data_IF_315123019699
#
_entry.id   IF_315123019699
#
_cell.length_a   1.000
_cell.length_b   1.000
_cell.length_c   1.000
_cell.angle_alpha   90.00
_cell.angle_beta   90.00
_cell.angle_gamma   90.00
#
_symmetry.space_group_name_H-M   'P 1'
#
loop_
_entity.id
_entity.type
_entity.pdbx_description
1 polymer ?
#
# COMPACT_ATOMS: atom_id res chain seq x y z
N UNK A 1 -37.19 -43.94 3.51
CA UNK A 1 -38.22 -43.03 4.26
C UNK A 1 -37.52 -41.62 5.08
N UNK A 2 -37.46 -43.09 6.27
CA UNK A 2 -36.82 -42.50 7.54
C UNK A 2 -35.20 -42.71 7.14
N UNK A 3 -34.22 -43.01 6.72
CA UNK A 3 -33.16 -43.12 6.13
C UNK A 3 -33.23 -41.91 5.84
N UNK A 4 -33.44 -41.46 4.84
CA UNK A 4 -33.18 -40.28 3.94
C UNK A 4 -33.31 -38.73 5.15
N UNK A 5 -33.79 -38.99 5.66
CA UNK A 5 -34.60 -37.61 6.49
C UNK A 5 -33.30 -37.54 7.43
N UNK A 6 -33.04 -39.30 7.98
CA UNK A 6 -31.55 -38.49 9.13
C UNK A 6 -30.21 -38.59 8.50
N UNK A 7 -30.48 -39.16 6.80
CA UNK A 7 -29.33 -38.25 6.48
C UNK A 7 -29.08 -36.61 6.09
N UNK A 8 -30.08 -36.41 6.00
CA UNK A 8 -30.29 -34.78 5.24
C UNK A 8 -30.32 -34.29 6.99
N UNK A 9 -30.58 -34.69 8.38
CA UNK A 9 -30.18 -34.06 8.85
C UNK A 9 -28.86 -33.80 9.49
N UNK A 10 -28.12 -35.21 9.12
CA UNK A 10 -26.45 -34.98 9.28
C UNK A 10 -26.05 -34.13 8.79
N UNK A 11 -26.20 -33.90 7.67
CA UNK A 11 -25.44 -33.14 6.40
C UNK A 11 -25.78 -31.37 6.64
N UNK A 12 -27.02 -31.29 7.13
CA UNK A 12 -27.18 -30.07 7.76
C UNK A 12 -26.65 -29.61 8.77
N UNK A 13 -26.07 -30.50 9.57
CA UNK A 13 -25.58 -30.59 11.20
C UNK A 13 -23.85 -30.09 10.97
N UNK A 14 -23.16 -30.62 9.87
CA UNK A 14 -22.17 -30.67 9.07
C UNK A 14 -21.53 -29.40 8.37
N UNK A 15 -22.78 -29.23 7.64
CA UNK A 15 -22.91 -28.03 6.78
C UNK A 15 -22.83 -26.27 7.96
N UNK A 16 -23.10 -26.59 9.44
CA UNK A 16 -23.31 -25.51 9.96
C UNK A 16 -22.03 -25.29 11.04
N UNK A 17 -21.29 -26.27 10.99
CA UNK A 17 -19.98 -26.34 11.54
C UNK A 17 -18.52 -25.45 10.95
N UNK A 18 -19.04 -25.59 9.45
CA UNK A 18 -17.79 -25.20 8.60
C UNK A 18 -17.55 -24.02 8.82
N UNK A 19 -18.43 -22.87 8.77
CA UNK A 19 -18.27 -21.43 9.08
C UNK A 19 -17.78 -21.08 10.25
N UNK A 20 -17.78 -21.65 11.25
CA UNK A 20 -17.52 -20.94 12.92
C UNK A 20 -15.71 -21.34 12.60
N UNK A 21 -15.01 -21.67 11.62
CA UNK A 21 -13.62 -21.69 11.60
C UNK A 21 -13.13 -20.48 10.98
N UNK A 22 -13.99 -19.72 9.87
CA UNK A 22 -13.56 -19.37 9.23
C UNK A 22 -13.63 -17.21 9.56
N UNK A 23 -13.95 -17.43 10.71
CA UNK A 23 -14.76 -16.39 11.82
C UNK A 23 -13.09 -16.40 13.00
N UNK A 24 -11.86 -17.31 12.73
CA UNK A 24 -10.56 -17.27 13.71
C UNK A 24 -9.96 -16.09 12.78
N UNK A 25 -10.03 -15.47 12.08
CA UNK A 25 -9.09 -14.71 11.39
C UNK A 25 -8.88 -13.97 12.82
N UNK A 26 -7.12 -13.58 12.45
CA UNK A 26 -7.31 -12.70 13.58
C UNK A 26 -7.08 -11.05 12.87
N UNK A 27 -7.57 -9.82 13.45
CA UNK A 27 -7.53 -8.75 13.19
C UNK A 27 -6.29 -8.14 13.04
N UNK A 28 -6.34 -7.24 11.72
CA UNK A 28 -4.23 -6.53 11.46
C UNK A 28 -4.67 -5.88 12.94
N UNK A 29 -3.36 -5.26 13.33
CA UNK A 29 -3.17 -4.24 14.03
C UNK A 29 -2.99 -2.98 13.79
N UNK A 30 -3.02 -2.74 12.34
CA UNK A 30 -3.20 -1.27 11.92
C UNK A 30 -3.60 -1.75 10.82
N UNK A 31 -3.22 -0.91 10.04
CA UNK A 31 -3.54 -0.24 8.64
C UNK A 31 -2.63 0.38 7.85
N UNK A 32 -2.35 0.25 6.61
CA UNK A 32 -1.47 1.27 5.59
C UNK A 32 -2.53 1.89 4.11
N UNK A 33 -3.02 2.95 4.20
CA UNK A 33 -3.69 3.59 3.14
C UNK A 33 -2.53 4.94 2.28
N UNK A 34 -3.05 5.17 1.69
CA UNK A 34 -3.08 5.79 0.41
C UNK A 34 -3.98 6.79 -0.05
N UNK A 35 -3.28 7.71 -0.22
CA UNK A 35 -4.16 8.73 -1.32
C UNK A 35 -4.36 8.18 -2.74
N UNK A 36 -5.39 8.46 -3.45
CA UNK A 36 -5.74 8.24 -5.02
C UNK A 36 -5.53 9.26 -5.70
N UNK A 37 -4.53 9.77 -6.41
CA UNK A 37 -4.68 11.26 -6.70
C UNK A 37 -5.30 11.15 -8.07
N UNK A 38 -5.65 12.31 -9.21
CA UNK A 38 -5.68 12.24 -10.29
C UNK A 38 -4.82 13.49 -10.66
N UNK A 39 -3.85 13.01 -11.78
CA UNK A 39 -2.99 14.04 -12.59
C UNK A 39 -3.14 14.09 -14.14
N UNK A 40 -2.38 14.34 -14.60
CA UNK A 40 -2.10 15.09 -16.36
C UNK A 40 -0.66 13.91 -16.63
N UNK A 41 -0.70 14.02 -17.97
CA UNK A 41 0.67 13.75 -18.26
C UNK A 41 1.62 14.98 -18.12
N UNK A 42 3.00 14.92 -17.65
CA UNK A 42 4.13 15.75 -17.42
C UNK A 42 3.74 16.71 -16.26
N UNK A 43 2.58 16.81 -15.29
CA UNK A 43 2.21 17.20 -13.76
C UNK A 43 2.92 16.62 -12.95
N UNK A 44 2.74 16.99 -11.40
CA UNK A 44 3.64 16.87 -10.75
C UNK A 44 2.42 16.20 -9.81
N UNK A 45 2.34 14.91 -8.91
CA UNK A 45 0.99 14.00 -8.37
C UNK A 45 2.26 13.74 -7.23
N UNK A 46 1.20 14.32 -5.64
CA UNK A 46 1.57 13.38 -4.45
C UNK A 46 0.42 12.63 -4.06
N UNK A 47 1.17 11.40 -3.58
CA UNK A 47 0.49 10.71 -2.88
C UNK A 47 1.03 10.21 -1.49
N UNK A 48 0.24 10.36 -0.94
CA UNK A 48 0.20 10.23 0.88
C UNK A 48 -0.04 9.09 1.39
N UNK A 49 1.23 8.57 1.93
CA UNK A 49 1.08 7.14 2.74
C UNK A 49 0.69 7.25 3.98
N UNK A 50 0.03 6.65 4.77
CA UNK A 50 -0.22 6.57 6.29
C UNK A 50 -0.43 5.27 6.70
N UNK A 51 0.51 4.97 7.61
CA UNK A 51 0.65 3.63 8.45
C UNK A 51 0.02 4.39 9.71
N UNK A 52 -0.95 3.29 10.39
CA UNK A 52 -1.86 4.02 11.05
C UNK A 52 -2.03 2.34 12.19
N UNK A 53 -1.77 2.59 13.58
CA UNK A 53 -1.69 1.37 14.74
C UNK A 53 -2.86 1.58 15.43
N UNK A 54 -3.24 0.63 15.13
CA UNK A 54 -4.79 0.28 16.50
C UNK A 54 -4.72 0.28 17.52
N UNK A 55 -3.11 -0.19 18.21
CA UNK A 55 -3.09 -0.80 19.44
C UNK A 55 -1.77 -0.27 20.01
N UNK A 56 -2.03 1.38 19.97
CA UNK A 56 -0.34 1.98 20.65
C UNK A 56 0.62 2.28 19.18
N UNK A 57 1.39 2.97 20.04
CA UNK A 57 2.40 3.38 19.13
C UNK A 57 3.90 2.55 18.17
N UNK A 58 3.87 3.18 17.36
CA UNK A 58 4.46 1.97 16.22
C UNK A 58 6.25 2.22 16.93
N UNK A 59 6.77 1.64 16.63
CA UNK A 59 8.79 1.88 16.77
C UNK A 59 9.04 1.70 14.86
N UNK A 60 9.99 1.19 14.77
CA UNK A 60 10.91 1.77 13.65
C UNK A 60 10.18 0.81 12.23
N UNK A 61 9.91 1.85 11.33
CA UNK A 61 9.45 1.51 10.09
C UNK A 61 10.15 1.38 8.97
N UNK A 62 9.93 0.11 7.94
CA UNK A 62 9.79 0.26 6.73
C UNK A 62 9.47 -0.56 5.73
N UNK A 63 8.60 0.37 4.80
CA UNK A 63 7.74 -0.25 4.36
C UNK A 63 8.25 0.22 2.41
N UNK A 64 8.28 -1.33 2.09
CA UNK A 64 8.49 -1.19 0.44
C UNK A 64 7.67 -1.30 -0.36
N UNK A 65 7.76 -0.42 -1.01
CA UNK A 65 6.71 0.33 -2.46
C UNK A 65 7.19 0.09 -3.92
N UNK A 66 6.16 -0.61 -4.73
CA UNK A 66 6.61 -0.54 -6.23
C UNK A 66 5.25 0.22 -6.92
N UNK A 67 6.48 1.12 -7.48
CA UNK A 67 5.70 1.86 -8.88
C UNK A 67 5.67 1.04 -10.10
N UNK A 68 4.77 1.49 -11.03
CA UNK A 68 5.32 1.55 -12.82
C UNK A 68 6.30 2.53 -13.14
N UNK A 69 7.13 2.72 -13.51
CA UNK A 69 8.25 3.71 -13.70
C UNK A 69 7.91 4.12 -15.38
N UNK A 70 7.07 2.88 -16.29
CA UNK A 70 6.91 3.93 -17.49
C UNK A 70 6.02 4.89 -17.15
N UNK A 71 5.04 5.09 -16.13
CA UNK A 71 3.89 5.68 -15.86
C UNK A 71 4.41 6.88 -14.71
N UNK A 72 5.32 6.73 -13.76
CA UNK A 72 5.37 7.55 -12.79
C UNK A 72 6.90 7.83 -13.03
N UNK A 73 7.48 8.87 -12.70
CA UNK A 73 9.39 9.27 -12.38
C UNK A 73 8.59 10.00 -10.98
N UNK A 74 9.69 9.32 -9.80
CA UNK A 74 10.04 9.25 -8.43
C UNK A 74 10.79 10.78 -8.38
N UNK A 75 10.27 11.81 -7.60
CA UNK A 75 10.86 13.42 -7.66
C UNK A 75 11.17 13.52 -6.67
N UNK A 76 10.96 12.80 -5.27
CA UNK A 76 11.19 13.31 -3.72
C UNK A 76 10.11 12.66 -2.87
N UNK A 77 10.60 12.53 -1.86
CA UNK A 77 10.62 12.08 -0.29
C UNK A 77 11.11 11.92 0.60
N UNK A 78 11.08 12.73 1.97
CA UNK A 78 12.09 12.22 2.66
C UNK A 78 11.98 10.84 3.75
N UNK A 79 13.14 10.23 3.57
CA UNK A 79 13.03 8.70 3.95
C UNK A 79 13.04 8.00 3.35
N UNK A 80 12.95 8.06 1.63
CA UNK A 80 12.61 7.27 0.47
C UNK A 80 13.92 6.89 0.35
N UNK A 81 14.36 6.16 0.20
CA UNK A 81 15.29 5.46 -1.29
C UNK A 81 15.16 5.06 -2.30
N UNK A 82 14.81 5.63 -3.53
CA UNK A 82 14.27 4.70 -4.60
C UNK A 82 15.07 4.55 -5.44
N UNK A 83 14.66 3.04 -6.76
CA UNK A 83 14.93 2.63 -6.99
C UNK A 83 14.06 2.57 -8.59
N UNK A 84 14.49 2.11 -9.64
CA UNK A 84 13.93 1.75 -10.53
C UNK A 84 12.37 1.09 -10.11
N UNK A 85 11.00 1.17 -9.96
CA UNK A 85 10.10 0.90 -9.96
C UNK A 85 9.98 0.67 -8.67
N UNK A 86 10.74 0.56 -7.65
CA UNK A 86 10.54 0.42 -6.30
C UNK A 86 10.88 1.71 -5.43
N UNK A 87 10.57 1.63 -4.32
CA UNK A 87 10.81 2.56 -2.89
C UNK A 87 10.45 1.92 -1.97
N UNK A 88 11.54 2.45 -0.82
CA UNK A 88 11.76 1.76 0.39
C UNK A 88 12.13 3.08 1.57
N UNK A 89 10.90 3.57 1.96
CA UNK A 89 10.45 4.07 3.41
C UNK A 89 11.03 3.43 4.91
N UNK A 90 12.09 4.15 5.56
CA UNK A 90 12.25 3.95 6.60
C UNK A 90 12.35 4.68 7.64
N UNK A 91 11.21 5.42 8.54
CA UNK A 91 11.25 6.25 9.65
C UNK A 91 11.29 5.62 11.29
N UNK A 92 10.89 6.56 12.13
CA UNK A 92 10.96 6.05 13.57
C UNK A 92 10.03 5.63 14.21
N UNK A 93 8.71 6.32 13.75
CA UNK A 93 7.52 6.17 14.35
C UNK A 93 7.66 7.05 15.43
N UNK A 94 7.33 6.43 16.57
CA UNK A 94 6.76 7.06 18.15
C UNK A 94 5.79 7.49 18.12
N UNK A 95 4.94 7.23 17.32
CA UNK A 95 3.52 7.26 17.32
C UNK A 95 2.32 6.09 16.86
N UNK A 96 0.98 6.36 17.14
CA UNK A 96 0.14 5.52 16.27
C UNK A 96 -0.07 5.85 15.05
N UNK A 97 0.52 6.87 14.38
CA UNK A 97 0.89 7.37 12.82
C UNK A 97 2.08 7.93 12.46
N UNK A 98 2.17 7.06 11.11
CA UNK A 98 3.40 7.62 10.81
C UNK A 98 2.92 7.90 9.49
N UNK A 99 3.22 9.18 8.96
CA UNK A 99 2.79 9.30 7.29
C UNK A 99 3.75 10.14 6.38
N UNK A 100 4.20 9.62 5.11
CA UNK A 100 4.69 10.19 4.11
C UNK A 100 4.30 10.46 3.02
N UNK A 101 4.84 11.77 2.18
CA UNK A 101 4.34 11.88 0.92
C UNK A 101 5.09 12.11 -0.30
N UNK A 102 4.92 11.28 -1.15
CA UNK A 102 6.04 10.46 -1.65
C UNK A 102 5.01 12.04 -3.10
N UNK A 103 6.45 12.39 -4.17
CA UNK A 103 6.37 12.92 -5.51
C UNK A 103 6.66 12.34 -6.63
N UNK A 104 5.50 12.33 -7.47
CA UNK A 104 5.91 12.04 -8.79
C UNK A 104 5.63 12.82 -9.89
N UNK A 105 6.42 12.54 -10.82
CA UNK A 105 5.88 13.10 -12.45
C UNK A 105 5.10 11.88 -13.18
N UNK A 106 4.00 12.47 -13.83
CA UNK A 106 2.88 11.42 -14.72
C UNK A 106 3.63 11.78 -15.69
N UNK A 107 4.31 10.78 -16.75
CA UNK A 107 4.49 10.61 -17.86
C UNK A 107 3.77 10.01 -18.84
N UNK A 108 2.90 9.44 -18.36
CA UNK A 108 1.92 8.31 -19.70
C UNK A 108 0.88 8.31 -18.76
N UNK A 109 -0.17 8.72 -20.29
CA UNK A 109 -1.71 8.68 -20.01
C UNK A 109 -2.23 7.29 -19.27
N UNK A 110 -3.11 7.38 -18.51
CA UNK A 110 -3.67 5.94 -18.15
C UNK A 110 -3.84 5.78 -16.66
N UNK A 111 -4.17 4.15 -16.13
CA UNK A 111 -4.54 4.02 -14.79
C UNK A 111 -2.76 3.48 -14.47
N UNK A 112 -2.23 3.87 -13.34
CA UNK A 112 -1.72 3.11 -12.76
C UNK A 112 -1.31 2.77 -11.23
N UNK A 113 -0.71 2.14 -10.33
CA UNK A 113 -0.65 1.58 -8.94
C UNK A 113 0.63 1.93 -8.35
N UNK A 114 0.72 2.33 -6.92
CA UNK A 114 1.23 2.05 -5.84
C UNK A 114 1.04 0.69 -5.33
N UNK A 115 1.66 -0.03 -5.07
CA UNK A 115 1.65 -0.93 -3.54
C UNK A 115 2.56 -1.31 -3.44
N UNK A 116 2.34 -1.88 -1.94
CA UNK A 116 2.94 -2.81 -1.09
C UNK A 116 3.59 -3.98 -1.27
N UNK A 117 4.58 -4.14 -1.63
CA UNK A 117 5.93 -5.33 -1.60
C UNK A 117 5.95 -6.06 -0.62
N UNK A 118 6.76 -5.11 0.47
CA UNK A 118 6.58 -5.68 1.79
C UNK A 118 7.08 -4.84 3.08
N UNK A 119 6.36 -4.90 3.95
CA UNK A 119 6.02 -4.02 5.20
C UNK A 119 6.76 -4.75 6.50
N UNK A 120 7.80 -3.81 7.23
CA UNK A 120 8.28 -4.27 8.27
C UNK A 120 7.88 -2.67 9.58
N UNK A 121 6.99 -3.44 10.92
CA UNK A 121 6.57 -2.26 11.61
C UNK A 121 7.04 -2.59 12.90
N UNK A 122 7.36 -2.44 14.08
CA UNK A 122 7.90 -2.45 14.99
C UNK A 122 6.76 -2.23 15.90
N UNK A 123 6.41 -2.59 16.97
CA UNK A 123 5.46 -2.24 17.99
C UNK A 123 6.61 -1.57 18.96
N UNK A 124 5.81 0.06 19.77
CA UNK A 124 6.49 0.63 20.34
C UNK A 124 7.26 0.01 21.88
N UNK A 125 6.77 -1.11 22.13
CA UNK A 125 7.19 -2.06 23.21
C UNK A 125 8.10 -3.33 22.42
N UNK A 126 8.46 -3.31 21.46
CA UNK A 126 9.17 -3.91 21.29
C UNK A 126 8.92 -5.24 20.24
N UNK A 127 7.26 -5.11 20.04
CA UNK A 127 6.93 -6.87 19.53
C UNK A 127 6.83 -6.16 17.82
N UNK A 128 5.78 -6.77 17.10
CA UNK A 128 6.23 -6.44 15.98
C UNK A 128 4.39 -6.55 15.42
N UNK A 129 4.10 -5.41 14.72
CA UNK A 129 2.85 -5.02 14.34
C UNK A 129 2.67 -5.51 12.46
N UNK A 130 1.26 -5.88 12.40
CA UNK A 130 1.27 -6.86 11.56
C UNK A 130 -0.07 -5.74 10.42
N UNK A 131 0.14 -5.04 9.68
CA UNK A 131 -0.75 -3.79 9.19
C UNK A 131 -1.48 -4.56 7.69
N UNK A 132 -2.57 -4.11 7.84
CA UNK A 132 -3.29 -4.50 6.51
C UNK A 132 -2.77 -3.28 5.30
N UNK A 133 -2.33 -3.74 4.28
CA UNK A 133 -1.81 -3.49 3.00
C UNK A 133 -2.73 -2.64 2.48
N UNK A 134 -2.45 -1.67 2.12
CA UNK A 134 -3.73 -0.86 0.78
C UNK A 134 -2.81 -0.39 0.02
N UNK A 135 -3.37 -0.10 -1.31
CA UNK A 135 -2.50 0.51 -2.51
C UNK A 135 -3.07 1.86 -2.98
N UNK A 136 -2.56 2.46 -4.01
CA UNK A 136 -2.68 3.65 -4.11
C UNK A 136 -2.97 3.72 -6.19
N UNK A 137 -4.36 4.34 -6.11
CA UNK A 137 -4.51 4.17 -7.67
C UNK A 137 -4.29 5.86 -8.10
N UNK A 138 -3.39 6.05 -9.17
CA UNK A 138 -3.86 7.20 -9.79
C UNK A 138 -4.02 6.95 -11.57
N UNK A 139 -5.10 8.05 -11.45
CA UNK A 139 -5.35 8.10 -12.77
C UNK A 139 -4.63 9.43 -13.30
N UNK A 140 -4.20 9.55 -14.80
CA UNK A 140 -3.24 10.35 -15.39
C UNK A 140 -3.93 10.47 -16.60
N UNK A 141 -4.59 11.64 -16.62
CA UNK A 141 -4.94 12.20 -17.98
C UNK A 141 -4.57 12.81 -19.15
N UNK A 142 -4.58 12.93 -20.21
CA UNK A 142 -4.07 13.22 -21.16
C UNK A 142 -3.12 15.02 -20.75
N UNK A 143 -2.24 15.04 -21.04
CA UNK A 143 -1.40 16.32 -20.70
C UNK A 143 -0.46 16.68 -21.65
N UNK A 144 0.64 17.60 -20.95
CA UNK A 144 1.71 17.68 -22.00
C UNK A 144 3.29 17.07 -21.77
N UNK A 145 3.38 16.44 -22.37
CA UNK A 145 4.80 15.62 -22.23
C UNK A 145 5.71 15.93 -22.48
N UNK A 146 6.40 17.47 -22.97
CA UNK A 146 7.08 18.14 -23.00
C UNK A 146 7.28 18.98 -21.49
N UNK A 147 6.51 18.79 -20.28
CA UNK A 147 6.85 18.89 -18.77
C UNK A 147 7.22 18.18 -18.18
N UNK A 148 7.94 17.15 -19.16
CA UNK A 148 8.53 15.87 -18.15
C UNK A 148 9.85 16.15 -17.80
N UNK A 149 10.37 16.00 -16.52
CA UNK A 149 11.74 16.96 -16.19
C UNK A 149 12.76 15.13 -16.61
N UNK A 150 13.34 15.45 -16.98
CA UNK A 150 14.83 14.27 -17.66
C UNK A 150 15.67 14.73 -16.93
N UNK A 151 15.95 13.68 -15.89
CA UNK A 151 16.94 13.95 -15.02
C UNK A 151 18.40 13.49 -15.31
N UNK A 152 18.39 12.80 -16.81
CA UNK A 152 19.45 12.31 -17.48
C UNK A 152 20.07 13.14 -18.37
N UNK A 153 19.42 14.29 -18.63
CA UNK A 153 20.33 15.41 -19.38
C UNK A 153 20.85 16.28 -18.55
N UNK A 154 20.93 16.32 -17.14
CA UNK A 154 21.68 16.89 -16.01
C UNK A 154 23.27 16.12 -15.84
N UNK A 155 23.32 14.58 -16.77
CA UNK A 155 24.40 13.89 -16.36
C UNK A 155 25.45 14.26 -17.64
N UNK A 156 24.16 14.09 -18.47
CA UNK A 156 25.39 14.80 -19.55
C UNK A 156 25.53 16.18 -20.38
N UNK A 157 25.16 17.09 -19.36
CA UNK A 157 25.44 18.74 -19.79
C UNK A 157 26.80 18.97 -18.93
#
# INVERSE_FOLDING_TARGET
MKLMKKISAIVLSLCLCIPCFSLVAHAADGKISFTDPETAVGEMVEVKCVLRSSGGSMGDVEVQLAFDSEYLSFQSCDGVEAADGSLTYKGDGGSSEVSFTMTFQALKEGETKITVNSSSVASGNGGTLTLTEGKSTIKIAEGDPSKIVQTETTSTG
#
